data_IF_280929982036
#
_entry.id   IF_280929982036
#
_cell.length_a   1.000
_cell.length_b   1.000
_cell.length_c   1.000
_cell.angle_alpha   90.00
_cell.angle_beta   90.00
_cell.angle_gamma   90.00
#
_symmetry.space_group_name_H-M   'P 1'
#
loop_
_entity.id
_entity.type
_entity.pdbx_description
1 polymer ?
#
# COMPACT_ATOMS: atom_id res chain seq x y z
N UNK A 1 7.03 7.85 8.57
CA UNK A 1 6.58 7.98 7.16
C UNK A 1 5.70 7.87 6.61
N UNK A 2 4.84 6.16 6.81
CA UNK A 2 3.63 5.94 6.59
C UNK A 2 2.58 7.17 7.20
N UNK A 3 2.88 7.49 8.48
CA UNK A 3 1.83 8.68 8.70
C UNK A 3 1.61 10.19 8.51
N UNK A 4 3.25 10.51 7.66
CA UNK A 4 3.44 11.60 7.38
C UNK A 4 2.52 11.73 5.61
N UNK A 5 2.13 10.13 5.47
CA UNK A 5 1.91 10.41 3.57
C UNK A 5 0.23 10.22 4.34
N UNK A 6 -0.11 8.96 5.57
CA UNK A 6 -1.73 8.92 5.92
C UNK A 6 -2.13 10.54 6.08
N UNK A 7 -1.26 11.72 6.56
CA UNK A 7 -1.70 12.82 7.01
C UNK A 7 -1.25 14.22 6.01
N UNK A 8 -1.17 13.51 4.84
CA UNK A 8 -0.73 14.76 3.34
C UNK A 8 0.20 15.36 3.32
N UNK A 9 1.68 14.87 4.16
CA UNK A 9 2.71 15.50 4.24
C UNK A 9 2.63 16.43 5.25
N UNK A 10 2.19 16.53 6.29
CA UNK A 10 2.01 17.33 7.83
C UNK A 10 2.12 16.77 8.36
N UNK A 11 3.03 17.03 9.16
CA UNK A 11 3.97 16.29 10.88
C UNK A 11 4.01 18.00 11.69
N UNK A 12 3.13 17.48 12.79
CA UNK A 12 2.76 17.97 13.85
C UNK A 12 2.53 19.52 13.66
N UNK A 13 1.82 19.78 12.57
CA UNK A 13 1.08 20.84 12.08
C UNK A 13 1.89 21.84 11.15
N UNK A 14 3.03 20.90 10.72
CA UNK A 14 4.50 21.59 9.89
C UNK A 14 3.86 20.77 8.54
N UNK A 15 3.90 21.45 7.46
CA UNK A 15 3.89 20.75 5.94
C UNK A 15 5.21 20.42 5.09
N UNK A 16 5.75 19.53 5.46
CA UNK A 16 6.53 18.96 4.77
C UNK A 16 6.85 18.08 3.63
N UNK A 17 5.79 18.01 2.58
CA UNK A 17 5.34 17.70 1.49
C UNK A 17 4.37 18.73 0.56
N UNK A 18 4.59 18.65 -0.34
CA UNK A 18 3.45 19.43 -0.93
C UNK A 18 1.86 19.15 -0.75
N UNK A 19 1.01 19.78 -0.76
CA UNK A 19 -0.36 19.23 -0.72
C UNK A 19 -0.79 18.22 -1.83
N UNK A 20 -1.42 17.39 -1.28
CA UNK A 20 -1.97 16.19 -2.63
C UNK A 20 -0.92 15.40 -3.08
N UNK A 21 0.43 15.35 -2.31
CA UNK A 21 1.51 14.68 -2.04
C UNK A 21 0.95 13.39 -2.08
N UNK A 22 0.04 12.91 -0.68
CA UNK A 22 -0.44 11.46 -0.87
C UNK A 22 -0.69 10.81 -1.96
N UNK A 23 -1.88 11.98 -2.42
CA UNK A 23 -2.06 11.47 -3.47
C UNK A 23 -2.11 11.15 -4.92
N UNK A 24 -0.61 11.90 -5.09
CA UNK A 24 0.23 12.00 -6.42
C UNK A 24 0.70 10.32 -6.11
N UNK A 25 1.30 9.92 -5.13
CA UNK A 25 1.54 9.02 -4.62
C UNK A 25 0.51 7.53 -5.19
N UNK A 26 -0.54 7.69 -4.70
CA UNK A 26 -1.56 6.81 -4.96
C UNK A 26 -2.00 6.64 -5.78
N UNK A 27 -1.64 7.45 -6.99
CA UNK A 27 -2.00 7.72 -8.43
C UNK A 27 -1.09 6.90 -9.25
N UNK A 28 -1.75 6.09 -10.09
CA UNK A 28 -0.97 4.89 -11.48
C UNK A 28 -0.22 6.07 -12.05
N UNK A 29 1.04 6.05 -12.26
CA UNK A 29 2.14 6.36 -13.54
C UNK A 29 1.74 6.02 -15.06
N UNK A 30 1.81 6.47 -15.95
CA UNK A 30 1.34 6.18 -17.07
C UNK A 30 2.38 4.75 -17.39
N UNK A 31 3.71 4.88 -17.13
CA UNK A 31 4.28 3.66 -17.35
C UNK A 31 4.17 2.39 -16.56
N UNK A 32 3.17 2.71 -15.80
CA UNK A 32 2.99 1.62 -14.91
C UNK A 32 0.84 1.49 -14.62
N UNK A 33 0.17 1.96 -15.59
CA UNK A 33 -1.19 1.57 -15.13
C UNK A 33 -1.64 0.39 -14.93
N UNK A 34 -3.23 0.95 -14.28
CA UNK A 34 -3.62 -0.69 -13.98
C UNK A 34 -4.09 -1.29 -15.54
N UNK A 35 -3.88 -3.03 -15.00
CA UNK A 35 -4.64 -3.09 -16.21
C UNK A 35 -5.24 -4.92 -16.01
N UNK A 36 -6.23 -5.37 -16.85
CA UNK A 36 -6.29 -6.48 -16.84
C UNK A 36 -5.60 -7.53 -17.55
N UNK A 37 -4.95 -8.66 -17.17
CA UNK A 37 -4.66 -9.55 -17.75
C UNK A 37 -5.44 -10.52 -18.13
N UNK A 38 -4.94 -11.22 -19.39
CA UNK A 38 -6.04 -12.05 -20.13
C UNK A 38 -6.32 -13.38 -19.13
N UNK A 39 -6.05 -13.18 -18.15
CA UNK A 39 -6.40 -14.36 -17.02
C UNK A 39 -7.84 -13.99 -15.99
N UNK A 40 -7.82 -12.29 -16.37
CA UNK A 40 -8.83 -11.90 -15.55
C UNK A 40 -8.30 -11.52 -14.47
N UNK A 41 -6.77 -11.35 -13.65
CA UNK A 41 -6.85 -10.72 -12.59
C UNK A 41 -6.20 -9.34 -13.61
N UNK A 42 -6.50 -8.58 -11.89
CA UNK A 42 -5.89 -7.42 -12.53
C UNK A 42 -4.31 -7.00 -11.93
N UNK A 43 -3.60 -6.26 -13.02
CA UNK A 43 -2.32 -5.77 -12.52
C UNK A 43 -2.64 -4.36 -12.14
N UNK A 44 -2.18 -4.30 -10.70
CA UNK A 44 -2.21 -3.14 -9.57
C UNK A 44 -1.09 -1.92 -10.44
N UNK A 45 -1.31 -0.84 -10.06
CA UNK A 45 -1.10 -0.02 -10.61
C UNK A 45 0.57 0.15 -10.05
N UNK A 46 1.41 1.15 -9.86
CA UNK A 46 2.45 1.63 -9.64
C UNK A 46 2.39 3.08 -9.71
N UNK A 47 2.25 4.01 -8.62
CA UNK A 47 2.39 5.64 -8.17
C UNK A 47 3.81 5.94 -7.41
N UNK A 48 4.57 6.78 -8.36
CA UNK A 48 5.80 7.61 -7.81
C UNK A 48 6.48 6.75 -6.79
N UNK A 49 7.03 5.55 -6.81
CA UNK A 49 7.59 4.87 -5.77
C UNK A 49 6.82 4.08 -4.92
N UNK A 50 5.56 3.20 -4.98
CA UNK A 50 5.04 3.22 -4.34
C UNK A 50 3.26 1.71 -5.18
N UNK A 51 3.20 0.90 -4.59
CA UNK A 51 2.70 -0.43 -5.31
C UNK A 51 1.36 0.15 -5.06
N UNK A 52 0.23 0.07 -5.67
CA UNK A 52 -1.11 0.04 -5.40
C UNK A 52 -1.88 -1.11 -5.29
N UNK A 53 -2.49 -0.79 -4.61
CA UNK A 53 -3.80 -2.05 -4.11
C UNK A 53 -5.75 -2.18 -5.07
N UNK A 54 -5.22 -1.06 -5.63
CA UNK A 54 -6.47 -0.71 -6.46
C UNK A 54 -7.10 -2.06 -7.17
N UNK A 55 -8.14 -2.40 -6.99
CA UNK A 55 -8.68 -3.83 -7.59
C UNK A 55 -7.93 -4.92 -7.64
N UNK A 56 -6.88 -4.98 -6.60
CA UNK A 56 -5.86 -5.64 -7.12
C UNK A 56 -6.28 -7.40 -5.83
N UNK A 57 -6.44 -6.98 -4.81
CA UNK A 57 -7.08 -7.84 -3.63
C UNK A 57 -8.77 -7.09 -2.98
N UNK A 58 -9.33 -7.94 -3.42
CA UNK A 58 -10.95 -7.43 -2.49
C UNK A 58 -11.33 -7.62 -0.95
N UNK A 59 -10.15 -7.97 -0.38
CA UNK A 59 -10.11 -8.07 0.61
C UNK A 59 -9.85 -6.75 1.95
N UNK A 60 -8.52 -5.92 0.56
CA UNK A 60 -8.20 -4.90 0.86
C UNK A 60 -8.32 -3.27 0.37
N UNK A 61 -8.94 -2.30 0.79
CA UNK A 61 -9.44 -1.52 0.35
C UNK A 61 -8.82 -0.49 -1.06
N UNK A 62 -8.91 -0.29 -1.84
CA UNK A 62 -8.50 0.13 -3.24
C UNK A 62 -7.53 1.62 -2.95
N UNK A 63 -8.06 2.29 -2.12
CA UNK A 63 -7.11 3.50 -1.64
C UNK A 63 -5.62 3.24 -0.91
N UNK A 64 -5.53 1.40 -0.89
CA UNK A 64 -4.44 1.46 0.16
C UNK A 64 -2.93 1.32 -1.14
N UNK A 65 -2.15 1.22 -0.27
CA UNK A 65 -1.03 1.43 -1.04
C UNK A 65 -0.13 1.46 -0.43
N UNK A 66 1.51 0.94 -0.99
CA UNK A 66 2.64 -0.05 -0.28
C UNK A 66 3.41 0.17 -0.51
N UNK A 67 4.59 0.75 0.23
CA UNK A 67 6.60 0.43 -0.10
C UNK A 67 6.50 -0.97 0.38
N UNK A 68 6.54 -1.91 -0.67
CA UNK A 68 7.54 -3.07 -0.78
C UNK A 68 8.62 -3.68 -0.77
N UNK A 69 9.53 -4.18 0.07
CA UNK A 69 11.13 -4.17 0.36
C UNK A 69 10.67 -5.76 0.23
N UNK A 70 12.18 -6.35 -0.48
CA UNK A 70 12.80 -7.49 -0.74
C UNK A 70 12.58 -8.06 0.89
N UNK A 71 12.50 -9.85 0.87
CA UNK A 71 12.06 -10.32 1.90
C UNK A 71 11.15 -10.19 2.93
N UNK A 72 9.85 -9.17 2.27
CA UNK A 72 8.42 -9.16 2.84
C UNK A 72 8.47 -8.11 3.81
N UNK A 73 9.29 -7.20 3.14
CA UNK A 73 9.49 -6.14 4.10
C UNK A 73 8.23 -5.04 3.78
N UNK A 74 7.76 -4.17 4.52
CA UNK A 74 5.87 -3.52 4.12
C UNK A 74 5.45 -2.59 5.03
N UNK A 75 5.77 -1.44 4.39
CA UNK A 75 4.81 -0.18 4.79
C UNK A 75 3.40 -0.16 4.05
N UNK A 76 2.28 0.09 4.34
CA UNK A 76 0.80 -0.26 4.05
C UNK A 76 0.39 1.32 4.26
N UNK A 77 -0.57 1.78 3.56
CA UNK A 77 -1.34 2.88 4.41
C UNK A 77 -2.40 2.72 3.79
N UNK A 78 -3.41 2.93 4.48
CA UNK A 78 -4.76 2.64 4.21
C UNK A 78 -5.51 4.26 4.50
N UNK A 79 -5.40 5.08 3.63
CA UNK A 79 -6.19 6.17 3.99
C UNK A 79 -8.10 6.24 4.71
N UNK A 80 -8.61 5.16 4.28
CA UNK A 80 -10.09 5.08 4.10
C UNK A 80 -10.09 4.49 5.77
N UNK A 81 -9.16 4.01 6.19
CA UNK A 81 -9.06 3.85 7.49
C UNK A 81 -8.20 4.32 8.79
N UNK A 82 -7.65 5.24 7.82
CA UNK A 82 -6.85 6.06 9.07
C UNK A 82 -6.08 5.38 9.54
N UNK A 83 -4.93 4.41 8.47
CA UNK A 83 -4.44 3.33 9.36
C UNK A 83 -3.13 3.26 8.48
N UNK A 84 -1.95 2.70 8.86
CA UNK A 84 -0.56 2.32 8.73
C UNK A 84 -0.51 1.24 9.15
N UNK A 85 -0.19 -0.01 8.02
CA UNK A 85 0.37 -1.20 8.67
C UNK A 85 1.81 -1.23 8.11
N UNK A 86 2.85 -1.70 9.29
CA UNK A 86 4.34 -1.99 8.86
C UNK A 86 4.77 -3.53 9.73
N UNK A 87 5.60 -4.18 9.01
CA UNK A 87 6.21 -5.25 8.92
C UNK A 87 7.42 -5.16 8.59
N UNK A 88 8.51 -5.79 9.68
CA UNK A 88 10.14 -5.80 9.20
C UNK A 88 10.12 -6.72 9.25
N UNK A 89 10.08 -7.55 8.23
CA UNK A 89 10.12 -9.24 7.11
C UNK A 89 11.63 -9.70 7.34
N UNK A 90 11.85 -11.00 7.31
CA UNK A 90 13.01 -11.62 6.81
C UNK A 90 12.58 -12.70 6.39
N UNK A 91 12.37 -13.26 5.20
CA UNK A 91 11.60 -14.37 4.58
C UNK A 91 12.59 -15.23 4.44
N UNK A 92 12.86 -16.05 4.25
CA UNK A 92 13.96 -16.68 3.99
C UNK A 92 14.21 -17.35 2.64
N UNK A 93 15.34 -17.02 2.22
CA UNK A 93 15.86 -17.82 0.28
C UNK A 93 15.27 -19.19 0.25
N UNK A 94 14.34 -19.34 -0.54
CA UNK A 94 13.62 -20.59 -1.30
C UNK A 94 12.70 -20.66 -0.27
N UNK A 95 12.27 -19.99 0.71
CA UNK A 95 11.10 -20.62 1.94
C UNK A 95 9.58 -19.85 1.04
N UNK A 96 8.81 -20.13 1.36
CA UNK A 96 7.27 -19.66 1.11
C UNK A 96 7.04 -18.22 1.71
N UNK A 97 7.45 -16.98 0.75
CA UNK A 97 6.91 -16.00 1.40
C UNK A 97 5.82 -15.44 2.00
N UNK A 98 6.10 -14.62 2.87
CA UNK A 98 4.71 -13.71 3.07
C UNK A 98 3.86 -13.32 2.92
N UNK A 99 2.38 -13.63 3.25
CA UNK A 99 1.34 -13.23 2.35
C UNK A 99 0.79 -11.84 2.64
N UNK A 100 1.19 -11.13 2.70
CA UNK A 100 1.08 -9.79 2.94
C UNK A 100 -0.27 -9.18 2.64
N UNK A 101 -1.17 -9.41 1.93
CA UNK A 101 -2.31 -9.14 1.10
C UNK A 101 -3.20 -9.59 2.09
N UNK A 102 -3.16 -10.94 2.90
CA UNK A 102 -3.76 -11.53 3.65
C UNK A 102 -3.50 -11.65 5.46
N UNK A 103 -2.52 -10.49 5.28
CA UNK A 103 -2.36 -10.34 6.67
C UNK A 103 -2.41 -9.04 6.58
N UNK A 104 -2.58 -8.26 5.79
CA UNK A 104 -3.56 -7.01 5.94
C UNK A 104 -4.97 -6.60 6.13
N UNK A 105 -5.60 -7.91 5.49
CA UNK A 105 -6.89 -7.88 5.89
C UNK A 105 -7.25 -8.82 7.15
N UNK A 106 -6.58 -9.61 7.53
CA UNK A 106 -6.69 -9.55 8.97
C UNK A 106 -6.48 -8.95 9.71
N UNK A 107 -5.57 -7.56 10.17
CA UNK A 107 -5.51 -6.77 10.75
C UNK A 107 -6.23 -6.07 10.36
N UNK A 108 -6.95 -5.70 9.50
CA UNK A 108 -8.14 -4.47 8.85
C UNK A 108 -9.62 -5.28 9.93
N UNK A 109 -10.13 -6.69 9.58
CA UNK A 109 -11.14 -7.65 10.02
C UNK A 109 -11.19 -7.33 11.54
N UNK A 110 -9.66 -7.28 12.45
CA UNK A 110 -9.55 -7.59 13.87
C UNK A 110 -9.48 -5.98 14.35
N UNK A 111 -9.65 -4.60 13.97
CA UNK A 111 -9.67 -3.66 13.64
C UNK A 111 -11.03 -2.64 13.87
N UNK A 112 -12.35 -4.02 12.96
CA UNK A 112 -13.07 -2.86 13.36
C UNK A 112 -14.14 -3.75 13.92
N UNK A 113 -13.48 -4.66 15.03
CA UNK A 113 -14.41 -4.86 16.32
C UNK A 113 -14.56 -3.81 17.63
#
# INVERSE_FOLDING_TARGET
>A
LGVLYLQDGVWNGERILPEGWAQYVATPAPVQPVAQRASGRVNPGYGAQFWLYNERFPEVPDDAYAALGNRGQMLMIIPSKNMVIVRRGHDPAGGEGFKIHTFAADVLKAMTQ
#
